data_IF_714563186544
#
_entry.id   IF_714563186544
#
_cell.length_a   1.000
_cell.length_b   1.000
_cell.length_c   1.000
_cell.angle_alpha   90.00
_cell.angle_beta   90.00
_cell.angle_gamma   90.00
#
_symmetry.space_group_name_H-M   'P 1'
#
loop_
_entity.id
_entity.type
_entity.pdbx_description
1 polymer ?
#
# COMPACT_ATOMS: atom_id res chain seq x y z
N UNK A 1 4.35 13.90 17.29
CA UNK A 1 4.81 12.41 17.17
C UNK A 1 5.38 12.29 15.58
N UNK A 2 6.86 11.61 15.08
CA UNK A 2 6.80 11.50 14.42
C UNK A 2 6.45 10.88 13.26
N UNK A 3 6.56 10.99 11.94
CA UNK A 3 6.04 10.27 11.38
C UNK A 3 6.71 8.82 11.05
N UNK A 4 6.72 7.89 11.19
CA UNK A 4 8.06 7.31 10.85
C UNK A 4 8.08 6.38 9.16
N UNK A 5 6.93 6.47 8.46
CA UNK A 5 6.54 6.30 6.79
C UNK A 5 5.39 6.43 6.69
N UNK A 6 5.25 6.27 5.27
CA UNK A 6 4.04 6.78 4.30
C UNK A 6 3.28 5.35 3.81
N UNK A 7 2.62 4.88 3.11
CA UNK A 7 1.74 3.96 2.25
C UNK A 7 1.12 4.88 1.65
N UNK A 8 1.30 4.41 -0.41
CA UNK A 8 0.57 5.53 -0.94
C UNK A 8 -0.43 4.42 -1.16
N UNK A 9 -1.57 5.05 -1.27
CA UNK A 9 -2.90 4.33 -2.00
C UNK A 9 -3.61 5.04 -3.32
N UNK A 10 -3.20 4.51 -4.45
CA UNK A 10 -4.05 4.90 -5.44
C UNK A 10 -4.83 3.62 -6.14
N UNK A 11 -5.29 4.19 -7.47
CA UNK A 11 -6.23 3.68 -8.23
C UNK A 11 -5.66 3.57 -9.68
N UNK A 12 -5.71 2.20 -10.58
CA UNK A 12 -5.16 2.27 -11.59
C UNK A 12 -5.26 3.79 -12.85
N UNK A 13 -6.50 4.87 -12.50
CA UNK A 13 -6.17 5.66 -13.41
C UNK A 13 -5.14 6.55 -13.13
N UNK A 14 -5.03 7.18 -14.95
CA UNK A 14 -3.99 8.62 -14.74
C UNK A 14 -4.16 8.95 -13.61
N UNK A 15 -5.46 9.89 -13.83
CA UNK A 15 -6.21 11.14 -12.69
C UNK A 15 -5.25 10.90 -11.08
N UNK A 16 -5.42 9.51 -11.14
CA UNK A 16 -5.76 9.26 -9.50
C UNK A 16 -3.80 9.25 -9.04
N UNK A 17 -3.28 8.45 -10.80
CA UNK A 17 -1.88 8.29 -10.29
C UNK A 17 -0.51 9.60 -10.22
N UNK A 18 -1.41 10.59 -11.06
CA UNK A 18 -0.95 12.17 -11.13
C UNK A 18 -1.19 12.61 -9.60
N UNK A 19 -2.05 12.24 -8.55
CA UNK A 19 -2.18 12.40 -7.23
C UNK A 19 -1.22 12.07 -6.02
N UNK A 20 -0.94 10.46 -6.90
CA UNK A 20 -0.18 9.86 -5.84
C UNK A 20 1.07 10.13 -6.01
N UNK A 21 1.57 10.67 -7.20
CA UNK A 21 2.91 10.91 -7.82
C UNK A 21 3.38 12.19 -6.86
N UNK A 22 2.18 13.47 -6.52
CA UNK A 22 2.48 14.34 -5.74
C UNK A 22 2.52 14.29 -4.47
N UNK A 23 1.60 13.38 -4.13
CA UNK A 23 1.93 12.60 -2.39
C UNK A 23 3.23 11.99 -2.44
N UNK A 24 3.67 11.11 -2.99
CA UNK A 24 5.25 10.82 -2.97
C UNK A 24 6.51 11.91 -2.65
N UNK A 25 5.77 12.62 -3.82
CA UNK A 25 7.07 13.39 -3.69
C UNK A 25 6.99 14.52 -2.44
N UNK A 26 5.82 14.74 -2.11
CA UNK A 26 5.73 15.53 -0.81
C UNK A 26 6.14 14.60 0.30
N UNK A 27 6.61 13.58 0.69
CA UNK A 27 6.89 12.68 1.50
C UNK A 27 8.24 12.87 1.60
N UNK A 28 9.04 12.70 0.37
CA UNK A 28 9.87 12.87 0.07
C UNK A 28 10.92 14.25 0.45
N UNK A 29 9.76 15.27 0.53
CA UNK A 29 10.50 16.82 0.73
C UNK A 29 10.33 16.81 1.77
N UNK A 30 9.55 16.35 3.02
CA UNK A 30 9.83 16.26 4.57
C UNK A 30 10.28 15.12 5.00
N UNK A 31 11.00 14.31 4.07
CA UNK A 31 12.19 13.12 4.18
C UNK A 31 11.12 12.02 5.29
N UNK A 32 9.59 12.19 4.89
CA UNK A 32 8.95 10.45 5.80
C UNK A 32 9.15 9.59 4.25
N UNK A 33 9.70 8.35 4.58
CA UNK A 33 9.91 7.66 3.81
C UNK A 33 8.62 6.80 3.35
N UNK A 34 8.37 6.56 2.18
CA UNK A 34 7.20 5.88 1.52
C UNK A 34 7.95 3.81 1.71
N UNK A 35 7.03 3.45 2.10
CA UNK A 35 6.68 1.85 2.59
C UNK A 35 6.50 1.36 0.97
N UNK A 36 5.78 1.94 0.03
CA UNK A 36 5.40 1.23 -0.82
C UNK A 36 3.89 1.44 -1.31
N UNK A 37 3.28 1.16 -2.48
CA UNK A 37 2.06 1.45 -3.70
C UNK A 37 1.25 0.39 -2.87
N UNK A 38 0.23 0.70 -2.95
CA UNK A 38 -1.07 -0.08 -2.77
C UNK A 38 -2.02 0.34 -4.26
N UNK A 39 -1.85 -0.56 -5.11
CA UNK A 39 -3.27 -0.54 -6.24
C UNK A 39 -4.54 -0.59 -5.45
N UNK A 40 -5.61 0.21 -5.31
CA UNK A 40 -6.98 0.06 -5.13
C UNK A 40 -7.62 -0.14 -6.01
N UNK A 41 -8.78 -1.07 -6.02
CA UNK A 41 -9.69 -0.99 -7.43
C UNK A 41 -9.06 -1.87 -8.51
N UNK A 42 -8.58 -2.72 -8.81
CA UNK A 42 -7.15 -2.95 -9.36
C UNK A 42 -8.03 -4.13 -10.95
N UNK A 43 -8.90 -4.47 -10.02
CA UNK A 43 -9.48 -5.65 -10.95
C UNK A 43 -10.86 -5.64 -10.33
N UNK A 44 -12.14 -6.28 -11.19
CA UNK A 44 -13.71 -6.48 -10.54
C UNK A 44 -13.65 -7.47 -11.11
N UNK A 45 -14.19 -8.10 -9.82
CA UNK A 45 -14.85 -9.46 -10.89
C UNK A 45 -16.49 -9.73 -10.69
N UNK A 46 -17.04 -9.88 -11.85
CA UNK A 46 -18.19 -10.19 -11.93
C UNK A 46 -18.99 -11.10 -10.94
N UNK A 47 -20.16 -10.95 -9.97
CA UNK A 47 -20.73 -11.97 -8.89
C UNK A 47 -21.49 -13.14 -10.02
N UNK A 48 -22.14 -12.63 -10.84
CA UNK A 48 -22.76 -13.48 -11.85
C UNK A 48 -22.14 -14.73 -12.33
N UNK A 49 -21.03 -14.14 -13.47
CA UNK A 49 -20.32 -14.82 -14.03
C UNK A 49 -18.67 -15.00 -13.83
N UNK A 50 -18.26 -14.65 -12.74
CA UNK A 50 -16.80 -14.47 -12.66
C UNK A 50 -16.02 -13.52 -13.95
N UNK A 51 -16.61 -13.16 -14.76
CA UNK A 51 -16.33 -12.47 -15.43
C UNK A 51 -15.27 -11.21 -14.91
N UNK A 52 -13.43 -11.12 -15.24
CA UNK A 52 -12.85 -10.25 -14.41
C UNK A 52 -12.80 -9.35 -15.72
N UNK A 53 -12.41 -7.32 -15.22
CA UNK A 53 -12.61 -6.68 -15.88
C UNK A 53 -11.57 -5.58 -15.21
N UNK A 54 -11.22 -5.15 -16.08
CA UNK A 54 -10.60 -3.55 -15.23
C UNK A 54 -10.77 -2.27 -15.84
N UNK A 55 -11.90 -2.23 -14.87
CA UNK A 55 -12.85 -0.63 -15.28
C UNK A 55 -11.93 0.55 -15.31
N UNK A 56 -11.21 0.42 -14.24
CA UNK A 56 -9.97 1.59 -14.52
C UNK A 56 -8.51 1.44 -14.87
N UNK A 57 -8.23 0.57 -15.92
CA UNK A 57 -7.10 0.23 -16.47
C UNK A 57 -6.26 -0.77 -15.48
N UNK A 58 -5.23 -1.08 -15.93
CA UNK A 58 -4.47 -2.00 -15.23
C UNK A 58 -2.66 -1.64 -14.83
N UNK A 59 -2.32 -1.85 -13.76
CA UNK A 59 -0.50 -1.50 -13.85
C UNK A 59 -0.40 -0.44 -13.58
N UNK A 60 -0.78 0.63 -12.80
CA UNK A 60 -0.56 1.84 -13.15
C UNK A 60 -0.06 2.44 -12.18
N UNK A 61 0.18 1.38 -11.03
CA UNK A 61 1.07 1.49 -9.61
C UNK A 61 2.14 0.85 -9.72
N UNK A 62 1.84 -0.17 -10.26
CA UNK A 62 3.33 -0.86 -10.69
C UNK A 62 4.41 -0.17 -11.73
N UNK A 63 3.50 0.59 -12.48
CA UNK A 63 4.53 1.61 -13.19
C UNK A 63 5.32 2.65 -12.43
N UNK A 64 4.22 3.22 -11.61
CA UNK A 64 4.43 4.06 -10.88
C UNK A 64 5.86 3.93 -9.80
N UNK A 65 5.41 2.24 -9.42
CA UNK A 65 6.41 2.10 -8.33
C UNK A 65 7.80 2.05 -9.25
N UNK A 66 7.64 1.33 -9.96
CA UNK A 66 9.40 1.19 -10.89
C UNK A 66 9.55 2.57 -11.41
N UNK A 67 9.46 3.54 -11.81
CA UNK A 67 9.61 5.06 -11.97
C UNK A 67 9.89 5.33 -10.58
N UNK A 68 9.61 4.91 -9.36
CA UNK A 68 9.88 6.07 -8.15
C UNK A 68 10.91 4.97 -7.16
N UNK A 69 11.77 3.82 -7.33
CA UNK A 69 12.41 2.89 -6.61
C UNK A 69 11.69 2.14 -5.62
N UNK A 70 10.02 2.49 -5.77
CA UNK A 70 9.28 1.79 -4.75
C UNK A 70 8.84 0.70 -5.14
N UNK A 71 8.18 -0.11 -3.89
CA UNK A 71 7.80 -1.52 -4.64
C UNK A 71 6.39 -1.40 -4.30
N UNK A 72 5.32 -2.29 -5.25
CA UNK A 72 3.77 -2.66 -5.07
C UNK A 72 3.57 -3.79 -3.99
N UNK A 73 3.49 -3.40 -2.51
CA UNK A 73 2.13 -3.61 -1.84
C UNK A 73 1.51 -4.92 -1.65
N UNK A 74 0.63 -4.68 -3.20
CA UNK A 74 -0.53 -5.55 -3.50
C UNK A 74 -1.40 -4.44 -4.46
N UNK A 75 -2.65 -5.66 -4.45
CA UNK A 75 -3.38 -4.96 -5.22
C UNK A 75 -4.83 -5.36 -4.97
N UNK A 76 -5.71 -4.77 -4.74
CA UNK A 76 -7.15 -4.53 -4.19
C UNK A 76 -8.08 -4.39 -4.94
N UNK A 77 -9.59 -5.55 -5.07
CA UNK A 77 -9.70 -5.28 -6.03
C UNK A 77 -11.29 -4.62 -5.75
N UNK A 78 -11.63 -3.98 -6.66
CA UNK A 78 -13.30 -3.66 -6.77
C UNK A 78 -14.40 -4.37 -6.33
N UNK A 79 -14.66 -4.52 -4.90
CA UNK A 79 -15.47 -5.64 -4.27
C UNK A 79 -16.51 -4.57 -3.61
N UNK A 80 -17.97 -5.05 -3.48
CA UNK A 80 -19.07 -4.64 -2.82
C UNK A 80 -18.86 -4.31 -1.43
N UNK A 81 -18.28 -5.51 -0.63
CA UNK A 81 -17.70 -5.83 0.27
C UNK A 81 -16.98 -5.38 1.20
N UNK A 82 -16.13 -4.57 0.12
CA UNK A 82 -15.10 -3.58 1.19
C UNK A 82 -15.84 -2.51 1.19
N UNK A 83 -16.79 -1.77 0.46
CA UNK A 83 -17.39 -0.59 0.33
C UNK A 83 -18.70 -0.75 1.42
N UNK A 84 -19.58 -2.45 1.63
CA UNK A 84 -20.26 -2.16 2.76
C UNK A 84 -19.85 -2.24 3.86
N UNK A 85 -18.86 -3.17 4.38
CA UNK A 85 -18.01 -3.10 5.41
C UNK A 85 -17.64 -1.80 5.82
N UNK A 86 -17.14 -1.09 5.31
CA UNK A 86 -16.60 0.08 5.51
C UNK A 86 -17.64 0.74 6.03
N UNK A 87 -18.61 1.38 5.50
CA UNK A 87 -19.98 1.77 5.81
C UNK A 87 -20.47 1.04 7.02
N UNK A 88 -20.30 0.11 7.11
CA UNK A 88 -21.16 -0.46 8.55
C UNK A 88 -20.17 -0.33 9.13
N UNK A 89 -18.71 0.10 9.36
CA UNK A 89 -17.96 -0.01 10.09
C UNK A 89 -17.10 -1.45 10.87
N UNK A 90 -17.69 -2.34 10.14
CA UNK A 90 -17.16 -3.71 10.36
C UNK A 90 -16.34 -4.22 8.95
N UNK A 91 -15.02 -3.81 9.03
CA UNK A 91 -14.32 -4.08 7.85
C UNK A 91 -13.83 -5.41 7.34
N UNK A 92 -13.69 -6.08 6.41
CA UNK A 92 -14.31 -7.48 5.85
C UNK A 92 -12.68 -8.32 6.36
N UNK A 93 -11.89 -7.90 6.75
CA UNK A 93 -11.18 -8.90 7.45
C UNK A 93 -12.09 -9.06 8.88
N UNK A 94 -12.62 -8.59 9.90
CA UNK A 94 -13.38 -8.47 10.53
C UNK A 94 -14.36 -9.68 10.12
N UNK A 95 -14.99 -9.18 9.07
CA UNK A 95 -16.49 -10.07 8.98
C UNK A 95 -16.19 -11.22 8.57
N UNK A 96 -14.99 -11.29 7.56
CA UNK A 96 -14.74 -12.62 6.78
C UNK A 96 -13.31 -12.93 6.45
N UNK A 97 -12.60 -12.81 8.33
CA UNK A 97 -11.04 -13.40 7.71
C UNK A 97 -10.70 -14.95 7.82
N UNK A 98 -11.54 -15.40 6.88
CA UNK A 98 -10.63 -16.46 6.11
C UNK A 98 -10.78 -16.53 4.71
N UNK A 99 -11.49 -15.41 3.83
CA UNK A 99 -12.02 -14.89 2.70
C UNK A 99 -10.43 -14.77 1.78
N UNK A 100 -10.77 -15.22 1.08
CA UNK A 100 -9.47 -14.67 -0.30
C UNK A 100 -9.40 -12.80 -0.25
N UNK A 101 -10.54 -12.07 -0.29
CA UNK A 101 -10.44 -10.52 -0.06
C UNK A 101 -9.24 -10.29 1.28
N UNK A 102 -9.79 -11.09 2.21
CA UNK A 102 -9.13 -10.66 3.95
C UNK A 102 -7.85 -10.78 3.77
N UNK A 103 -7.15 -11.92 3.12
CA UNK A 103 -5.80 -12.87 3.26
C UNK A 103 -5.12 -11.86 2.16
N UNK A 104 -5.72 -10.90 1.53
CA UNK A 104 -5.00 -9.84 0.16
C UNK A 104 -4.83 -8.97 1.34
N UNK A 105 -5.91 -8.45 2.01
CA UNK A 105 -5.16 -7.20 2.88
C UNK A 105 -4.02 -7.42 4.02
N UNK A 106 -4.97 -8.95 4.42
CA UNK A 106 -3.68 -9.37 5.63
C UNK A 106 -1.92 -9.45 5.29
N UNK A 107 -2.39 -9.79 3.60
CA UNK A 107 -0.62 -10.10 3.20
C UNK A 107 -0.04 -8.49 2.55
N UNK A 108 -0.78 -7.47 2.42
CA UNK A 108 -0.58 -6.56 2.14
C UNK A 108 0.32 -5.79 3.65
N UNK A 109 -0.64 -5.86 4.63
CA UNK A 109 -0.03 -5.43 6.11
C UNK A 109 1.08 -5.89 6.09
N UNK A 110 1.55 -7.76 6.31
CA UNK A 110 2.42 -8.09 6.16
C UNK A 110 3.81 -7.60 5.91
N UNK A 111 3.63 -7.38 4.28
CA UNK A 111 4.59 -6.79 3.75
C UNK A 111 4.69 -5.11 3.92
N UNK A 112 4.14 -4.29 4.50
CA UNK A 112 4.27 -3.00 4.81
C UNK A 112 4.45 -3.45 6.24
N UNK A 113 4.55 -4.01 7.48
CA UNK A 113 5.01 -4.42 8.37
C UNK A 113 6.69 -4.35 8.39
N UNK A 114 6.64 -5.38 7.86
CA UNK A 114 8.25 -5.96 7.55
C UNK A 114 9.01 -5.36 6.82
N UNK A 115 8.78 -4.07 5.77
CA UNK A 115 9.29 -2.87 5.21
C UNK A 115 9.51 -1.99 6.48
N UNK A 116 8.52 -1.81 7.58
CA UNK A 116 8.68 -0.78 8.82
C UNK A 116 9.74 -1.27 9.34
N UNK A 117 9.79 -2.60 9.62
CA UNK A 117 10.35 -3.24 10.78
C UNK A 117 12.56 -2.92 10.21
N UNK A 118 12.24 -3.69 8.49
CA UNK A 118 13.79 -3.91 7.83
C UNK A 118 14.14 -1.80 8.57
N UNK A 119 13.67 -1.16 8.12
CA UNK A 119 14.12 -0.02 8.46
C UNK A 119 14.32 0.68 9.87
N UNK A 120 13.41 -0.03 10.70
CA UNK A 120 13.90 0.36 12.02
C UNK A 120 15.18 -0.19 12.21
N UNK A 121 15.43 -1.19 11.83
CA UNK A 121 16.84 -1.85 12.26
C UNK A 121 17.87 -1.31 11.24
N UNK A 122 17.64 -0.28 10.02
CA UNK A 122 18.51 0.45 9.34
C UNK A 122 19.07 1.26 10.37
N UNK A 123 18.29 2.03 10.80
CA UNK A 123 18.63 3.06 11.33
C UNK A 123 19.08 2.83 12.50
N UNK A 124 18.59 1.91 13.26
CA UNK A 124 19.46 1.75 14.64
C UNK A 124 20.61 1.37 14.71
N UNK A 125 21.21 0.71 13.14
CA UNK A 125 22.94 0.48 13.03
C UNK A 125 23.35 1.38 12.86
N UNK A 126 22.80 2.47 11.94
CA UNK A 126 23.65 3.91 11.38
C UNK A 126 23.78 4.59 12.61
N UNK A 127 23.63 4.28 13.94
CA UNK A 127 24.29 4.77 15.01
C UNK A 127 25.40 4.00 15.57
N UNK A 128 27.08 4.59 15.28
CA UNK A 128 27.75 3.98 15.18
C UNK A 128 27.89 4.24 16.52
N UNK A 129 28.36 3.69 17.96
CA UNK A 129 28.69 4.07 19.08
C UNK A 129 30.11 5.25 19.16
N UNK A 130 29.74 6.18 20.07
CA UNK A 130 31.26 7.21 19.79
C UNK A 130 32.43 6.41 20.53
N UNK A 131 33.16 5.95 19.86
CA UNK A 131 34.66 5.83 20.03
C UNK A 131 34.84 7.23 21.30
N UNK A 132 34.98 6.49 22.47
CA UNK A 132 35.36 7.77 23.48
C UNK A 132 37.02 7.49 23.95
N UNK A 133 37.83 7.86 22.73
CA UNK A 133 39.11 7.82 23.28
C UNK A 133 39.58 8.59 24.60
N UNK A 134 40.11 7.49 25.10
CA UNK A 134 40.45 8.23 26.79
C UNK A 134 42.11 8.54 26.33
#
# INVERSE_FOLDING_TARGET
MPVSAALIVTTPQDLALLDARKGLRMFEKVNVPVLGIIENMSLHVCSECGHEEHIFGSGGAQRMADQYGSELLGELPLDMRIRVGADDGVPVVIAEPTATLARTYQTIARRAAARLSLRAQHAASTVLPAVIEA
#
